data_IF_241013742386
#
_entry.id   IF_241013742386
#
_cell.length_a   1.000
_cell.length_b   1.000
_cell.length_c   1.000
_cell.angle_alpha   90.00
_cell.angle_beta   90.00
_cell.angle_gamma   90.00
#
_symmetry.space_group_name_H-M   'P 1'
#
loop_
_entity.id
_entity.type
_entity.pdbx_description
1 polymer ?
#
# COMPACT_ATOMS: atom_id res chain seq x y z
N UNK A 1 -59.76 -39.60 -18.94
CA UNK A 1 -57.88 -39.56 -19.23
C UNK A 1 -57.38 -39.44 -17.95
N UNK A 2 -57.06 -39.99 -16.98
CA UNK A 2 -56.44 -40.17 -15.80
C UNK A 2 -54.77 -39.90 -16.16
N UNK A 3 -54.63 -38.93 -15.81
CA UNK A 3 -52.95 -39.09 -15.61
C UNK A 3 -52.12 -40.30 -15.16
N UNK A 4 -51.18 -40.76 -15.13
CA UNK A 4 -50.82 -41.59 -14.51
C UNK A 4 -49.71 -41.28 -13.08
N UNK A 5 -49.81 -41.21 -12.08
CA UNK A 5 -49.01 -40.39 -10.88
C UNK A 5 -47.65 -40.26 -11.53
N UNK A 6 -47.08 -41.71 -12.05
CA UNK A 6 -45.62 -41.30 -12.18
C UNK A 6 -45.58 -39.96 -13.56
N UNK A 7 -46.76 -40.03 -14.24
CA UNK A 7 -46.16 -39.01 -15.69
C UNK A 7 -46.65 -37.29 -14.58
N UNK A 8 -47.76 -37.08 -13.59
CA UNK A 8 -47.24 -35.83 -13.07
C UNK A 8 -46.28 -36.12 -11.75
N UNK A 9 -45.36 -36.43 -11.24
CA UNK A 9 -44.48 -36.50 -10.79
C UNK A 9 -43.52 -35.99 -11.67
N UNK A 10 -43.28 -36.63 -12.60
CA UNK A 10 -42.21 -36.10 -13.87
C UNK A 10 -42.49 -35.00 -14.35
N UNK A 11 -43.77 -34.42 -14.71
CA UNK A 11 -44.26 -33.10 -15.08
C UNK A 11 -43.96 -32.21 -13.97
N UNK A 12 -43.83 -31.95 -12.68
CA UNK A 12 -43.39 -31.13 -11.52
C UNK A 12 -42.02 -31.08 -11.24
N UNK A 13 -41.65 -32.43 -11.75
CA UNK A 13 -39.91 -32.27 -11.30
C UNK A 13 -39.22 -32.08 -12.24
N UNK A 14 -39.74 -31.96 -13.93
CA UNK A 14 -39.36 -31.37 -14.82
C UNK A 14 -39.24 -29.55 -14.70
N UNK A 15 -40.98 -29.19 -14.51
CA UNK A 15 -40.91 -28.10 -14.62
C UNK A 15 -39.68 -27.39 -13.14
N UNK A 16 -39.91 -27.90 -12.00
CA UNK A 16 -39.03 -27.54 -10.89
C UNK A 16 -37.35 -27.43 -11.25
N UNK A 17 -37.21 -28.02 -11.90
CA UNK A 17 -35.92 -28.17 -12.81
C UNK A 17 -35.38 -26.96 -13.85
N UNK A 18 -36.11 -26.91 -14.95
CA UNK A 18 -36.72 -25.55 -16.05
C UNK A 18 -36.53 -24.24 -14.98
N UNK A 19 -37.55 -24.23 -13.74
CA UNK A 19 -37.29 -23.02 -13.11
C UNK A 19 -35.98 -22.90 -12.20
N UNK A 20 -35.42 -23.88 -11.72
CA UNK A 20 -34.47 -24.02 -11.27
C UNK A 20 -32.94 -23.39 -12.11
N UNK A 21 -32.82 -23.75 -13.77
CA UNK A 21 -32.00 -23.20 -14.61
C UNK A 21 -32.70 -21.86 -15.07
N UNK A 22 -33.88 -21.24 -14.72
CA UNK A 22 -33.88 -20.07 -15.13
C UNK A 22 -33.30 -19.22 -14.00
N UNK A 23 -33.46 -19.96 -12.48
CA UNK A 23 -32.76 -18.51 -11.82
C UNK A 23 -31.52 -18.35 -11.52
N UNK A 24 -30.69 -19.77 -11.59
CA UNK A 24 -29.33 -19.48 -12.23
C UNK A 24 -28.97 -18.59 -12.74
N UNK A 25 -29.53 -18.63 -13.87
CA UNK A 25 -29.49 -17.98 -15.67
C UNK A 25 -29.51 -16.70 -15.41
N UNK A 26 -30.67 -16.44 -14.94
CA UNK A 26 -30.55 -14.87 -14.17
C UNK A 26 -29.92 -13.95 -13.36
N UNK A 27 -29.68 -15.43 -12.41
CA UNK A 27 -28.72 -14.81 -11.37
C UNK A 27 -27.11 -14.57 -11.50
N UNK A 28 -26.63 -15.51 -12.96
CA UNK A 28 -25.80 -15.56 -13.16
C UNK A 28 -25.28 -14.09 -14.37
N UNK A 29 -26.51 -13.86 -15.24
CA UNK A 29 -26.76 -12.45 -16.20
C UNK A 29 -26.47 -11.11 -15.49
N UNK A 30 -27.40 -11.25 -14.09
CA UNK A 30 -27.51 -9.99 -13.09
C UNK A 30 -25.71 -10.00 -12.98
N UNK A 31 -24.98 -10.89 -12.07
CA UNK A 31 -23.78 -10.32 -11.55
C UNK A 31 -23.03 -9.98 -13.05
N UNK A 32 -22.64 -10.37 -14.64
CA UNK A 32 -22.34 -10.46 -15.23
C UNK A 32 -22.36 -8.99 -15.29
N UNK A 33 -24.07 -8.44 -15.44
CA UNK A 33 -24.24 -7.13 -16.23
C UNK A 33 -23.48 -6.15 -14.92
N UNK A 34 -23.67 -6.33 -13.76
CA UNK A 34 -23.05 -5.66 -12.52
C UNK A 34 -21.54 -5.66 -12.88
N UNK A 35 -21.01 -6.89 -12.83
CA UNK A 35 -19.61 -6.84 -13.31
C UNK A 35 -18.98 -5.61 -13.99
N UNK A 36 -19.51 -5.83 -15.34
CA UNK A 36 -19.28 -4.97 -16.67
C UNK A 36 -19.32 -3.45 -16.01
N UNK A 37 -20.24 -3.20 -15.46
CA UNK A 37 -20.87 -1.99 -14.77
C UNK A 37 -19.76 -1.47 -13.52
N UNK A 38 -19.20 -2.09 -12.90
CA UNK A 38 -18.11 -1.87 -12.11
C UNK A 38 -16.89 -1.81 -12.61
N UNK A 39 -16.71 -2.57 -13.45
CA UNK A 39 -15.24 -2.50 -14.56
C UNK A 39 -15.12 -1.29 -15.48
N UNK A 40 -16.44 -0.60 -15.97
CA UNK A 40 -16.69 0.40 -16.57
C UNK A 40 -16.63 1.85 -15.40
N UNK A 41 -16.94 1.80 -14.80
CA UNK A 41 -17.10 3.01 -13.35
C UNK A 41 -15.44 2.78 -13.37
N UNK A 42 -14.80 1.53 -12.51
CA UNK A 42 -13.50 1.88 -12.45
C UNK A 42 -12.74 2.46 -13.22
N UNK A 43 -12.88 1.97 -14.50
CA UNK A 43 -12.03 2.64 -15.74
C UNK A 43 -12.27 3.99 -15.69
N UNK A 44 -12.99 4.61 -15.54
CA UNK A 44 -13.44 6.50 -15.94
C UNK A 44 -12.41 6.64 -14.37
N UNK A 45 -12.22 6.05 -13.21
CA UNK A 45 -12.02 6.58 -11.82
C UNK A 45 -10.48 6.33 -11.92
N UNK A 46 -10.00 5.14 -12.77
CA UNK A 46 -8.42 4.62 -12.53
C UNK A 46 -7.99 5.05 -14.23
N UNK A 47 -8.69 5.88 -15.01
CA UNK A 47 -7.66 6.37 -16.12
C UNK A 47 -6.55 7.66 -15.77
N UNK A 48 -5.74 7.50 -16.40
CA UNK A 48 -4.19 7.63 -16.24
C UNK A 48 -4.89 9.46 -15.94
N UNK A 49 -5.31 9.90 -16.51
CA UNK A 49 -5.95 11.58 -16.89
C UNK A 49 -6.38 11.72 -15.00
N UNK A 50 -7.52 11.10 -14.72
CA UNK A 50 -8.01 10.87 -13.57
C UNK A 50 -7.40 10.89 -12.03
N UNK A 51 -5.75 9.49 -12.36
CA UNK A 51 -5.24 9.04 -11.44
C UNK A 51 -4.27 10.31 -11.03
N UNK A 52 -3.24 10.86 -11.83
CA UNK A 52 -2.36 11.54 -12.07
C UNK A 52 -2.04 12.96 -12.39
N UNK A 53 -3.44 13.64 -13.46
CA UNK A 53 -3.63 14.60 -13.77
C UNK A 53 -4.61 15.07 -13.23
N UNK A 54 -5.09 14.86 -12.32
CA UNK A 54 -6.96 15.79 -11.50
C UNK A 54 -6.05 17.26 -11.21
N UNK A 55 -7.11 18.23 -12.27
CA UNK A 55 -7.14 19.33 -11.96
C UNK A 55 -7.14 19.13 -10.24
N UNK A 56 -8.25 19.03 -9.59
CA UNK A 56 -7.83 19.43 -8.03
C UNK A 56 -8.03 18.27 -7.12
N UNK A 57 -7.14 18.50 -5.99
CA UNK A 57 -7.33 17.34 -5.21
C UNK A 57 -8.53 16.98 -4.81
N UNK A 58 -9.78 17.80 -4.66
CA UNK A 58 -10.85 17.24 -4.23
C UNK A 58 -11.39 16.26 -5.77
N UNK A 59 -11.08 16.43 -6.80
CA UNK A 59 -11.59 15.44 -7.30
C UNK A 59 -10.90 14.35 -7.19
N UNK A 60 -9.39 14.11 -7.55
CA UNK A 60 -8.74 13.21 -6.99
C UNK A 60 -9.07 11.83 -5.62
N UNK A 61 -9.60 12.72 -4.67
CA UNK A 61 -9.86 12.45 -3.41
C UNK A 61 -11.28 12.03 -3.99
N UNK A 62 -12.07 12.76 -4.27
CA UNK A 62 -13.89 12.03 -4.64
C UNK A 62 -13.48 10.64 -5.59
N UNK A 63 -12.13 10.59 -6.44
CA UNK A 63 -12.43 9.55 -7.12
C UNK A 63 -11.73 8.22 -6.54
N UNK A 64 -10.85 8.28 -5.61
CA UNK A 64 -10.49 7.77 -4.39
C UNK A 64 -11.66 6.75 -3.74
N UNK A 65 -12.26 7.75 -3.53
CA UNK A 65 -13.37 7.15 -2.39
C UNK A 65 -14.70 6.49 -3.31
N UNK A 66 -14.45 7.01 -4.53
CA UNK A 66 -15.92 6.32 -5.32
C UNK A 66 -15.40 4.76 -5.55
N UNK A 67 -13.89 4.69 -5.97
CA UNK A 67 -13.11 3.42 -6.39
C UNK A 67 -12.96 2.70 -4.92
N UNK A 68 -13.18 3.58 -3.76
CA UNK A 68 -12.59 2.51 -2.89
C UNK A 68 -14.52 1.88 -2.92
N UNK A 69 -15.24 2.00 -2.57
CA UNK A 69 -16.69 1.82 -2.44
C UNK A 69 -16.95 0.48 -4.09
N UNK A 70 -16.55 0.34 -5.41
CA UNK A 70 -16.68 0.12 -6.30
C UNK A 70 -15.71 -1.34 -6.13
N UNK A 71 -14.70 -1.36 -5.52
CA UNK A 71 -13.53 -2.29 -5.03
C UNK A 71 -14.35 -3.46 -3.80
N UNK A 72 -15.42 -2.66 -2.74
CA UNK A 72 -15.79 -3.61 -1.88
C UNK A 72 -17.00 -4.52 -2.77
N UNK A 73 -17.90 -3.00 -3.45
CA UNK A 73 -19.05 -4.00 -4.09
C UNK A 73 -18.24 -5.34 -5.00
N UNK A 74 -17.32 -5.14 -5.36
CA UNK A 74 -16.38 -6.09 -6.39
C UNK A 74 -16.91 -7.70 -5.38
N UNK A 75 -16.42 -7.08 -3.91
CA UNK A 75 -16.11 -8.36 -2.95
C UNK A 75 -17.07 -9.08 -2.21
N UNK A 76 -18.43 -7.96 -2.42
CA UNK A 76 -19.21 -7.79 -1.76
C UNK A 76 -20.49 -8.92 -2.66
N UNK A 77 -20.90 -8.29 -3.71
CA UNK A 77 -21.53 -9.03 -4.71
C UNK A 77 -21.23 -9.84 -5.80
N UNK A 78 -20.07 -9.78 -6.45
CA UNK A 78 -19.44 -10.65 -7.04
C UNK A 78 -18.80 -11.54 -6.70
N UNK A 79 -17.95 -11.82 -4.96
CA UNK A 79 -17.29 -12.64 -4.68
C UNK A 79 -15.57 -12.74 -5.52
N UNK A 80 -15.77 -11.46 -6.10
CA UNK A 80 -13.70 -11.40 -6.73
C UNK A 80 -13.48 -10.52 -6.13
N UNK A 81 -12.22 -11.27 -5.99
CA UNK A 81 -10.95 -10.28 -5.39
C UNK A 81 -10.91 -8.59 -5.75
N UNK A 82 -10.32 -7.91 -5.05
CA UNK A 82 -10.26 -6.40 -5.44
C UNK A 82 -8.98 -6.48 -6.40
N UNK A 83 -7.88 -7.59 -6.83
CA UNK A 83 -6.99 -7.30 -7.36
C UNK A 83 -7.70 -7.68 -9.00
N UNK A 84 -8.70 -8.90 -8.87
CA UNK A 84 -8.75 -9.74 -10.06
C UNK A 84 -10.04 -8.67 -10.86
N UNK A 85 -10.76 -7.65 -9.96
CA UNK A 85 -11.45 -6.83 -10.67
C UNK A 85 -10.45 -5.69 -11.61
N UNK A 86 -9.33 -5.36 -10.96
CA UNK A 86 -8.32 -4.38 -11.50
C UNK A 86 -7.65 -4.72 -12.68
N UNK A 87 -7.07 -6.05 -12.43
CA UNK A 87 -6.36 -6.68 -13.71
C UNK A 87 -7.79 -6.61 -14.81
N UNK A 88 -8.85 -6.79 -14.60
CA UNK A 88 -9.99 -6.41 -15.82
C UNK A 88 -10.14 -5.17 -16.21
N UNK A 89 -9.98 -3.90 -15.28
CA UNK A 89 -9.88 -2.78 -15.68
C UNK A 89 -8.64 -2.13 -16.56
N UNK A 90 -7.46 -2.71 -15.98
CA UNK A 90 -6.20 -2.28 -16.57
C UNK A 90 -6.27 -3.74 -18.37
N UNK A 91 -6.08 -4.63 -18.08
CA UNK A 91 -6.20 -5.50 -19.31
C UNK A 91 -6.65 -6.46 -19.33
N UNK A 92 -8.64 -6.09 -19.39
CA UNK A 92 -9.52 -6.68 -19.86
C UNK A 92 -9.54 -7.20 -21.72
N UNK A 93 -9.85 -7.92 -21.84
CA UNK A 93 -9.88 -8.64 -23.57
C UNK A 93 -11.19 -7.60 -24.19
N UNK A 94 -11.59 -6.52 -23.67
CA UNK A 94 -12.40 -5.90 -24.38
C UNK A 94 -12.20 -4.42 -24.80
N UNK A 95 -12.64 -4.05 -25.61
CA UNK A 95 -12.10 -2.75 -26.11
C UNK A 95 -11.89 -0.84 -25.29
N UNK A 96 -12.69 -1.67 -24.16
CA UNK A 96 -12.06 -0.33 -23.05
C UNK A 96 -11.12 -0.45 -21.48
N UNK A 97 -10.28 -1.73 -22.44
CA UNK A 97 -9.22 -1.68 -21.20
C UNK A 97 -8.09 -0.48 -21.67
N UNK A 98 -7.72 -0.12 -19.92
CA UNK A 98 -7.46 0.99 -20.17
C UNK A 98 -5.50 1.42 -20.50
N UNK A 99 -4.72 -0.09 -20.98
CA UNK A 99 -3.61 -0.56 -20.64
C UNK A 99 -3.60 -1.96 -21.84
N UNK A 100 -2.85 -1.85 -22.85
CA UNK A 100 -2.80 -2.80 -23.97
C UNK A 100 -2.69 -4.45 -23.35
N UNK A 101 -3.27 -5.23 -23.63
CA UNK A 101 -3.25 -6.86 -23.37
C UNK A 101 -1.74 -6.81 -22.70
N UNK A 102 -1.74 -7.64 -21.80
CA UNK A 102 -0.44 -8.06 -21.15
C UNK A 102 0.00 -9.11 -22.55
N UNK A 103 0.57 -9.02 -23.41
CA UNK A 103 0.00 -9.67 -24.70
C UNK A 103 1.05 -10.83 -24.30
N UNK A 104 0.55 -12.45 -25.38
CA UNK A 104 0.94 -13.80 -25.40
C UNK A 104 2.57 -13.53 -26.09
N UNK A 105 3.63 -12.32 -25.37
CA UNK A 105 4.24 -12.74 -25.64
C UNK A 105 5.31 -13.19 -24.97
N UNK A 106 6.73 -13.37 -24.80
CA UNK A 106 8.02 -14.54 -23.78
C UNK A 106 7.89 -13.43 -22.71
N UNK A 107 7.66 -12.51 -22.83
CA UNK A 107 7.48 -11.39 -21.20
C UNK A 107 6.89 -10.65 -21.52
N UNK A 108 5.53 -10.70 -21.47
CA UNK A 108 4.67 -9.66 -21.15
C UNK A 108 4.64 -8.64 -19.67
N UNK A 109 5.71 -7.42 -20.13
CA UNK A 109 5.92 -6.58 -18.56
C UNK A 109 4.46 -5.75 -18.84
N UNK A 110 4.70 -6.35 -17.09
CA UNK A 110 3.26 -4.84 -17.01
C UNK A 110 3.47 -3.52 -17.40
N UNK A 111 2.43 -2.83 -17.20
CA UNK A 111 2.60 -1.14 -17.32
C UNK A 111 2.40 -0.46 -16.38
N UNK A 112 3.51 -0.08 -16.07
CA UNK A 112 4.22 0.73 -14.80
C UNK A 112 3.12 1.38 -14.10
N UNK A 113 2.06 2.47 -14.95
CA UNK A 113 1.13 3.35 -14.60
C UNK A 113 -0.31 2.22 -13.89
N UNK A 114 -0.44 0.83 -14.49
CA UNK A 114 -1.37 0.37 -14.30
C UNK A 114 -0.69 0.06 -12.93
N UNK A 115 0.67 -0.66 -12.76
CA UNK A 115 1.12 -0.98 -11.31
C UNK A 115 0.93 -0.18 -10.40
N UNK A 116 1.39 1.09 -10.60
CA UNK A 116 1.05 2.18 -8.94
C UNK A 116 -0.31 2.56 -9.18
N UNK A 117 -0.98 2.32 -9.91
CA UNK A 117 -2.71 2.90 -9.35
C UNK A 117 -3.28 1.64 -8.94
N UNK A 118 -2.76 0.48 -9.18
CA UNK A 118 -3.22 -0.75 -8.50
C UNK A 118 -2.71 -1.03 -7.06
N UNK A 119 -1.44 -0.94 -6.88
CA UNK A 119 -1.40 -0.65 -5.48
C UNK A 119 -1.85 0.49 -4.77
N UNK A 120 -1.32 1.76 -5.37
CA UNK A 120 -2.52 2.81 -4.41
C UNK A 120 -4.13 2.36 -3.90
N UNK A 121 -4.78 1.69 -5.43
CA UNK A 121 -6.00 1.47 -4.80
C UNK A 121 -6.03 0.36 -3.49
N UNK A 122 -5.48 -0.97 -3.52
CA UNK A 122 -5.03 -2.01 -2.79
C UNK A 122 -4.59 -1.47 -1.50
N UNK A 123 -4.26 -0.76 -1.74
CA UNK A 123 -3.32 0.35 -0.03
C UNK A 123 -5.05 0.67 0.03
N UNK A 124 -5.13 1.74 0.21
CA UNK A 124 -6.26 2.32 0.02
C UNK A 124 -7.41 1.21 0.72
N UNK A 125 -7.82 0.60 -0.06
CA UNK A 125 -8.83 -0.79 -0.03
C UNK A 125 -8.49 -1.46 1.41
N UNK A 126 -7.01 -2.21 1.37
CA UNK A 126 -6.43 -2.65 3.14
C UNK A 126 -7.17 -1.73 3.73
N UNK A 127 -6.97 -0.05 3.82
CA UNK A 127 -6.89 0.82 4.99
C UNK A 127 -8.58 1.24 5.33
N UNK A 128 -9.16 1.03 4.38
CA UNK A 128 -10.70 0.98 4.70
C UNK A 128 -11.14 -0.33 5.69
N UNK A 129 -10.62 -1.41 4.72
CA UNK A 129 -10.91 -2.45 5.72
C UNK A 129 -10.60 -2.34 7.44
N UNK A 130 -9.56 -2.01 7.59
CA UNK A 130 -8.85 -1.86 8.69
C UNK A 130 -9.74 -0.69 9.72
N UNK A 131 -10.24 0.29 8.93
CA UNK A 131 -10.49 1.34 10.01
C UNK A 131 -12.03 1.07 9.79
N UNK A 132 -12.51 -0.09 9.22
CA UNK A 132 -14.05 -0.58 9.34
C UNK A 132 -14.56 0.32 8.87
N UNK A 133 -14.37 0.91 7.63
CA UNK A 133 -15.16 2.01 7.01
C UNK A 133 -16.34 1.38 6.23
N UNK A 134 -16.08 -0.05 5.71
CA UNK A 134 -16.97 -0.57 4.74
C UNK A 134 -18.06 -1.61 5.95
N UNK A 135 -17.73 -1.48 6.90
CA UNK A 135 -19.27 -1.90 7.85
C UNK A 135 -20.16 -1.41 8.04
N UNK A 136 -19.99 -0.20 7.52
CA UNK A 136 -21.72 0.62 7.85
C UNK A 136 -21.67 0.88 5.89
N UNK A 137 -23.51 0.60 6.06
CA UNK A 137 -24.19 0.78 4.53
C UNK A 137 -23.59 2.50 4.30
N UNK A 138 -24.02 3.24 4.98
CA UNK A 138 -24.02 4.77 5.40
C UNK A 138 -22.96 5.07 4.84
N UNK A 139 -21.29 4.90 5.57
CA UNK A 139 -20.17 4.86 4.70
C UNK A 139 -19.87 4.65 3.43
N UNK A 140 -20.65 3.11 2.80
CA UNK A 140 -20.49 2.86 1.97
C UNK A 140 -21.21 3.85 0.56
N UNK A 141 -22.64 4.46 1.15
CA UNK A 141 -23.15 5.27 0.53
C UNK A 141 -22.03 6.60 0.44
N UNK A 142 -21.55 7.44 1.15
CA UNK A 142 -20.89 8.57 1.86
C UNK A 142 -19.59 8.19 0.54
N UNK A 143 -18.91 6.77 0.50
CA UNK A 143 -17.88 6.40 -0.28
C UNK A 143 -18.67 6.46 -1.75
N UNK A 144 -19.32 5.80 -2.25
CA UNK A 144 -20.06 6.24 -3.66
C UNK A 144 -20.57 7.74 -4.24
N UNK A 145 -20.76 8.63 -3.09
CA UNK A 145 -20.89 9.83 -3.54
C UNK A 145 -19.86 10.69 -3.37
N UNK A 146 -18.52 9.77 -3.19
CA UNK A 146 -16.90 10.62 -3.30
C UNK A 146 -16.68 11.74 -1.67
N UNK A 147 -17.59 11.36 -0.96
CA UNK A 147 -16.92 12.34 0.45
C UNK A 147 -16.21 11.13 1.35
N UNK A 148 -15.96 12.14 2.17
CA UNK A 148 -15.30 11.53 3.31
C UNK A 148 -15.91 11.13 4.25
N UNK A 149 -15.53 9.55 4.63
CA UNK A 149 -15.98 8.00 6.04
C UNK A 149 -16.11 8.65 6.44
N UNK A 150 -16.54 8.33 7.97
CA UNK A 150 -16.41 7.96 8.89
C UNK A 150 -16.15 6.57 9.41
N UNK A 151 -14.64 6.57 10.37
CA UNK A 151 -14.07 5.70 11.06
C UNK A 151 -15.10 4.50 11.90
N UNK A 152 -14.84 3.17 11.78
CA UNK A 152 -16.22 2.79 12.67
C UNK A 152 -15.29 1.61 13.64
N UNK A 153 -14.11 1.36 13.68
CA UNK A 153 -13.16 0.48 13.83
C UNK A 153 -11.50 1.34 14.27
N UNK A 154 -10.77 1.34 15.69
CA UNK A 154 -9.83 1.74 15.91
C UNK A 154 -10.12 2.93 17.01
N UNK A 155 -8.91 3.31 17.70
CA UNK A 155 -8.75 4.51 18.18
C UNK A 155 -9.19 5.30 18.17
N UNK A 156 -9.35 6.18 16.78
CA UNK A 156 -10.23 6.80 16.29
C UNK A 156 -11.77 6.77 15.67
N UNK A 157 -12.48 6.29 16.61
CA UNK A 157 -13.63 5.65 15.77
C UNK A 157 -14.44 6.47 16.38
N UNK A 158 -15.69 6.63 15.42
CA UNK A 158 -16.81 7.97 14.61
C UNK A 158 -15.96 9.32 14.72
N UNK A 159 -14.48 9.16 14.39
CA UNK A 159 -13.77 10.49 13.83
C UNK A 159 -14.08 10.61 12.02
N UNK A 160 -13.81 11.77 11.46
CA UNK A 160 -14.11 11.19 9.88
C UNK A 160 -12.66 11.20 9.16
N UNK A 161 -12.35 10.10 8.57
CA UNK A 161 -11.36 9.83 8.02
C UNK A 161 -10.26 11.17 7.45
N UNK A 162 -9.13 11.17 7.02
CA UNK A 162 -8.40 12.17 6.50
C UNK A 162 -7.57 11.72 5.33
N UNK A 163 -6.98 12.56 4.07
CA UNK A 163 -6.24 11.92 3.34
C UNK A 163 -5.28 12.56 4.00
N UNK A 164 -4.08 11.77 3.94
CA UNK A 164 -2.54 11.60 4.03
C UNK A 164 -1.94 11.58 2.50
N UNK A 165 -0.74 12.14 2.51
CA UNK A 165 0.21 12.05 1.33
C UNK A 165 1.72 10.78 1.74
N UNK A 166 2.00 10.58 0.85
CA UNK A 166 3.37 9.89 1.11
C UNK A 166 4.26 10.72 0.86
N UNK A 167 4.00 11.17 -0.53
CA UNK A 167 5.14 12.39 -0.70
C UNK A 167 4.79 13.79 -0.58
N UNK A 168 5.56 14.33 0.08
CA UNK A 168 5.08 15.79 1.08
C UNK A 168 4.75 16.66 -0.58
N UNK A 169 3.60 17.19 -0.45
CA UNK A 169 3.17 18.25 -1.15
C UNK A 169 3.93 19.63 -1.51
N UNK A 170 4.28 19.68 -0.47
CA UNK A 170 5.30 20.77 -0.22
C UNK A 170 6.80 20.84 -1.16
N UNK A 171 7.07 19.77 -1.24
CA UNK A 171 8.24 19.49 -1.81
C UNK A 171 7.80 18.89 -3.49
N UNK A 172 6.96 18.50 -3.65
CA UNK A 172 6.33 18.64 -5.17
C UNK A 172 4.86 18.82 -5.09
N UNK A 173 5.10 20.42 -5.74
CA UNK A 173 3.66 20.62 -6.04
C UNK A 173 2.94 20.12 -7.27
N UNK A 174 1.56 19.42 -6.58
CA UNK A 174 0.54 18.42 -7.74
C UNK A 174 0.57 17.06 -7.19
N UNK A 175 1.59 16.85 -6.41
CA UNK A 175 1.85 15.42 -5.77
C UNK A 175 0.30 15.30 -4.87
N UNK A 176 -0.45 16.20 -4.08
CA UNK A 176 -1.77 15.91 -3.78
C UNK A 176 -2.94 15.63 -4.55
N UNK A 177 -2.73 15.85 -6.08
CA UNK A 177 -3.50 15.31 -6.78
C UNK A 177 -3.78 13.95 -7.77
N UNK A 178 -2.77 13.54 -7.22
CA UNK A 178 -1.81 11.74 -7.74
C UNK A 178 -2.74 10.83 -6.64
N UNK A 179 -3.59 10.51 -6.91
CA UNK A 179 -4.05 9.55 -6.46
C UNK A 179 -3.45 7.88 -5.45
N UNK A 180 -2.55 7.51 -6.58
CA UNK A 180 -1.49 6.78 -5.83
C UNK A 180 -0.28 7.31 -4.96
N UNK A 181 -0.33 8.47 -4.82
CA UNK A 181 0.05 9.33 -3.55
C UNK A 181 -0.91 9.56 -2.15
N UNK A 182 -2.27 9.00 -2.41
CA UNK A 182 -3.17 9.50 -1.29
C UNK A 182 -3.34 7.90 -0.57
N UNK A 183 -3.26 8.61 0.90
CA UNK A 183 -3.87 7.50 2.01
C UNK A 183 -4.99 7.43 2.72
N UNK A 184 -6.13 6.94 2.83
CA UNK A 184 -6.89 7.18 3.85
C UNK A 184 -6.28 6.76 4.83
N UNK A 185 -6.63 7.32 5.88
CA UNK A 185 -6.20 7.55 7.50
C UNK A 185 -6.84 7.99 8.19
N UNK A 186 -6.62 7.89 9.92
CA UNK A 186 -6.92 8.47 10.67
C UNK A 186 -6.78 9.90 10.64
N UNK A 187 -7.55 10.44 11.35
CA UNK A 187 -6.87 12.09 11.70
C UNK A 187 -5.82 12.42 12.41
N UNK A 188 -5.58 11.97 13.20
CA UNK A 188 -4.67 12.12 14.33
C UNK A 188 -3.48 11.62 14.57
N UNK A 189 -3.34 10.70 13.20
CA UNK A 189 -2.01 10.39 13.33
C UNK A 189 -0.73 11.84 13.40
N UNK A 190 -0.33 11.87 14.64
CA UNK A 190 0.57 12.90 14.82
C UNK A 190 1.74 12.60 13.69
N UNK A 191 1.52 14.00 12.75
CA UNK A 191 2.68 14.13 11.77
C UNK A 191 3.57 14.79 12.52
N UNK A 192 4.63 13.59 13.20
CA UNK A 192 5.99 14.17 13.70
C UNK A 192 6.41 14.46 11.99
N UNK A 193 7.14 15.65 12.45
CA UNK A 193 7.63 16.31 11.70
C UNK A 193 8.97 15.41 10.90
N UNK A 194 9.32 14.54 11.19
CA UNK A 194 10.03 12.99 11.19
C UNK A 194 9.32 12.03 10.55
N UNK A 195 9.27 12.04 9.13
CA UNK A 195 8.84 10.60 8.86
C UNK A 195 9.79 8.96 9.69
N UNK A 196 8.97 8.38 9.58
CA UNK A 196 9.70 6.77 9.93
C UNK A 196 9.88 6.09 8.86
N UNK A 197 11.27 5.60 9.31
CA UNK A 197 11.93 4.77 8.42
C UNK A 197 10.95 3.70 6.93
N UNK A 198 10.00 3.30 7.72
CA UNK A 198 9.04 2.74 6.80
C UNK A 198 7.83 3.63 5.81
N UNK A 199 8.03 4.81 6.44
CA UNK A 199 7.59 6.19 5.68
C UNK A 199 8.39 6.22 4.51
N UNK A 200 9.84 6.65 5.07
CA UNK A 200 10.76 7.11 4.27
C UNK A 200 11.20 5.88 2.78
N UNK A 201 11.06 4.64 3.72
CA UNK A 201 11.29 3.56 2.30
C UNK A 201 9.52 3.46 1.30
N UNK A 202 8.91 3.64 1.81
CA UNK A 202 7.51 3.65 0.85
C UNK A 202 7.45 5.00 0.17
N UNK A 203 7.84 6.11 1.00
CA UNK A 203 7.88 7.22 0.00
C UNK A 203 9.25 7.16 -1.38
N UNK A 204 10.53 6.67 -1.30
CA UNK A 204 11.31 6.51 -1.98
C UNK A 204 10.89 5.28 -3.28
N UNK A 205 10.05 4.12 -2.87
CA UNK A 205 9.69 3.13 -3.48
C UNK A 205 8.48 3.63 -4.65
N UNK A 206 7.84 4.98 -3.87
CA UNK A 206 6.48 5.69 -4.61
C UNK A 206 7.13 6.55 -5.80
N UNK A 207 8.13 7.30 -5.39
CA UNK A 207 9.24 8.34 -6.02
C UNK A 207 9.78 7.24 -7.34
N UNK A 208 10.50 6.04 -6.90
CA UNK A 208 10.40 5.09 -8.00
C UNK A 208 9.88 5.10 -9.19
N UNK A 209 8.61 4.18 -8.55
CA UNK A 209 7.11 4.24 -9.42
C UNK A 209 7.26 4.87 -10.41
N UNK A 210 6.70 6.70 -9.73
CA UNK A 210 5.97 7.70 -10.44
C UNK A 210 7.21 7.83 -11.80
N UNK A 211 8.66 7.63 -11.07
CA UNK A 211 9.59 8.07 -12.42
C UNK A 211 9.33 6.83 -13.70
N UNK A 212 9.27 5.69 -13.02
CA UNK A 212 9.02 4.46 -13.95
C UNK A 212 7.65 4.77 -15.13
N UNK A 213 6.82 5.41 -14.23
CA UNK A 213 6.12 5.25 -15.21
C UNK A 213 5.53 6.78 -15.85
N UNK A 214 7.02 7.70 -16.06
CA UNK A 214 6.77 8.71 -16.57
C UNK A 214 5.86 9.87 -15.91
N UNK A 215 5.54 9.59 -15.02
CA UNK A 215 4.43 10.67 -14.11
C UNK A 215 5.24 12.14 -14.03
N UNK A 216 6.43 11.40 -13.24
CA UNK A 216 7.57 12.61 -12.63
C UNK A 216 8.76 12.88 -13.75
N UNK A 217 9.31 13.85 -13.77
CA UNK A 217 10.49 14.15 -14.09
C UNK A 217 11.51 13.91 -13.18
N UNK A 218 12.53 13.24 -13.42
CA UNK A 218 14.16 12.94 -13.20
C UNK A 218 14.10 14.30 -11.75
N UNK A 219 14.34 15.48 -12.39
CA UNK A 219 14.54 16.52 -11.31
C UNK A 219 13.94 16.74 -10.23
N UNK A 220 12.25 16.20 -10.27
CA UNK A 220 11.34 16.04 -8.98
C UNK A 220 11.82 14.92 -8.18
N UNK A 221 12.10 13.71 -8.90
CA UNK A 221 12.61 12.55 -8.35
C UNK A 221 13.34 12.63 -7.79
N UNK A 222 14.68 13.19 -7.96
CA UNK A 222 16.16 13.60 -7.35
C UNK A 222 15.76 14.42 -5.96
N UNK A 223 14.90 15.68 -6.40
CA UNK A 223 14.95 16.45 -4.93
C UNK A 223 14.00 15.63 -3.88
N UNK A 224 12.84 14.80 -4.40
CA UNK A 224 11.85 14.31 -3.14
C UNK A 224 13.24 13.38 -2.84
N UNK A 225 13.80 12.31 -3.43
CA UNK A 225 14.79 11.45 -2.84
C UNK A 225 16.08 12.24 -1.82
N UNK A 226 16.22 13.56 -2.48
CA UNK A 226 17.46 14.44 -1.60
C UNK A 226 16.54 14.62 -0.15
N UNK A 227 14.94 15.04 0.03
CA UNK A 227 14.60 15.17 0.99
C UNK A 227 13.90 14.01 1.88
N UNK A 228 14.04 12.49 1.08
CA UNK A 228 13.71 11.76 2.25
C UNK A 228 14.70 11.19 2.84
N UNK A 229 16.06 11.35 1.68
CA UNK A 229 17.54 10.97 2.74
C UNK A 229 18.14 11.94 3.55
N UNK A 230 17.55 13.24 4.06
CA UNK A 230 18.04 14.30 4.83
C UNK A 230 17.79 13.43 6.47
N UNK A 231 16.77 12.93 6.67
CA UNK A 231 16.26 12.08 7.45
C UNK A 231 16.78 10.92 8.17
N UNK A 232 17.47 10.27 7.31
CA UNK A 232 18.08 8.66 7.21
C UNK A 232 19.89 9.38 7.81
N UNK A 233 20.17 10.89 7.27
CA UNK A 233 21.52 10.89 7.76
C UNK A 233 21.52 11.80 9.38
N UNK A 234 20.27 11.74 9.80
CA UNK A 234 20.27 12.85 11.53
C UNK A 234 20.37 11.94 12.12
N UNK A 235 20.42 10.64 12.08
CA UNK A 235 20.54 9.50 12.78
C UNK A 235 21.33 8.73 13.39
N UNK A 236 22.85 9.38 12.70
CA UNK A 236 24.47 9.19 13.29
C UNK A 236 24.42 9.77 14.65
N UNK A 237 24.78 8.65 15.82
CA UNK A 237 25.52 9.32 17.62
C UNK A 237 26.41 10.04 16.65
N UNK A 238 26.43 11.36 16.89
CA UNK A 238 27.48 12.10 16.99
C UNK A 238 28.44 11.53 17.96
N UNK A 239 29.28 10.81 17.66
CA UNK A 239 30.50 10.66 18.91
C UNK A 239 30.64 11.57 19.30
N UNK A 240 30.80 11.90 20.61
CA UNK A 240 30.99 12.96 20.84
C UNK A 240 32.68 13.61 21.09
N UNK A 241 33.03 14.74 20.56
CA UNK A 241 34.27 15.44 20.61
C UNK A 241 34.55 14.98 22.11
N UNK A 242 35.82 14.46 22.29
CA UNK A 242 36.21 14.80 23.48
C UNK A 242 37.37 15.95 23.84
N UNK A 243 36.75 16.66 24.35
CA UNK A 243 37.21 17.82 24.49
C UNK A 243 37.91 18.05 26.02
N UNK A 244 38.66 17.92 26.41
CA UNK A 244 39.29 18.34 28.08
C UNK A 244 40.75 17.87 28.44
N UNK A 245 41.62 18.92 28.08
CA UNK A 245 43.04 18.62 27.99
C UNK A 245 43.35 18.96 29.92
N UNK A 246 44.84 18.65 30.24
CA UNK A 246 45.65 19.96 30.18
C UNK A 246 47.04 19.95 29.45
N UNK A 247 47.31 20.67 28.25
CA UNK A 247 49.36 21.50 28.85
C UNK A 247 50.05 20.74 29.03
N UNK A 248 51.12 20.83 28.21
CA UNK A 248 52.34 21.56 28.71
C UNK A 248 53.16 22.05 26.83
N UNK A 249 53.88 23.31 27.05
CA UNK A 249 54.76 23.44 26.41
C UNK A 249 55.99 23.11 26.51
N UNK A 250 56.89 23.09 25.68
CA UNK A 250 58.49 23.21 25.70
C UNK A 250 59.19 23.24 24.51
N UNK A 251 60.24 24.17 23.94
CA UNK A 251 61.20 24.03 22.85
C UNK A 251 62.07 22.76 23.20
N UNK A 252 62.75 22.41 22.16
CA UNK A 252 64.29 22.30 22.24
C UNK A 252 65.23 21.09 22.80
N UNK A 253 65.78 20.58 21.81
CA UNK A 253 67.46 19.92 22.02
C UNK A 253 67.46 18.46 22.59
N UNK A 254 67.85 17.73 22.04
CA UNK A 254 69.26 17.10 21.58
C UNK A 254 69.37 16.05 22.40
N UNK A 255 69.74 14.65 21.82
CA UNK A 255 70.67 14.00 22.63
C UNK A 255 70.57 12.43 23.04
N UNK A 256 70.82 11.59 22.47
CA UNK A 256 71.90 10.36 23.04
C UNK A 256 70.73 8.97 23.57
N UNK A 257 71.04 7.89 22.48
CA UNK A 257 71.24 6.17 22.70
C UNK A 257 71.51 5.31 23.98
N UNK A 258 70.21 4.62 23.70
CA UNK A 258 69.75 3.30 23.45
C UNK A 258 70.47 2.59 24.74
N UNK A 259 70.02 1.46 25.49
CA UNK A 259 68.89 0.57 25.03
C UNK A 259 68.53 -0.51 26.27
N UNK A 260 67.82 -1.31 26.07
CA UNK A 260 67.71 -2.84 27.25
C UNK A 260 66.20 -2.78 27.82
N UNK A 261 65.43 -3.89 27.93
CA UNK A 261 64.49 -4.85 28.07
C UNK A 261 65.16 -5.47 29.57
N UNK A 262 64.36 -5.99 30.16
CA UNK A 262 63.09 -7.18 29.66
C UNK A 262 61.78 -7.16 31.27
N UNK A 263 61.22 -8.23 30.86
CA UNK A 263 60.23 -8.96 31.81
C UNK A 263 59.11 -8.02 32.61
N UNK A 264 58.32 -9.15 32.79
CA UNK A 264 57.28 -10.20 32.38
C UNK A 264 56.08 -10.01 33.42
N UNK A 265 54.91 -10.62 33.12
CA UNK A 265 53.39 -10.86 33.61
C UNK A 265 53.10 -10.35 34.42
N UNK A 266 51.06 -10.33 33.38
CA UNK A 266 50.21 -11.45 33.73
C UNK A 266 49.59 -11.05 35.68
N UNK A 267 48.25 -10.94 35.19
CA UNK A 267 47.44 -11.49 35.88
C UNK A 267 46.19 -10.76 34.93
N UNK A 268 45.09 -11.67 34.38
CA UNK A 268 43.73 -11.55 33.74
C UNK A 268 42.83 -11.58 34.63
N UNK A 269 42.04 -10.43 35.38
CA UNK A 269 40.61 -10.49 35.61
C UNK A 269 39.70 -10.47 34.40
N UNK A 270 38.42 -12.09 34.84
CA UNK A 270 37.74 -12.66 33.67
C UNK A 270 36.54 -11.57 33.59
N UNK A 271 36.25 -11.54 32.72
CA UNK A 271 34.72 -11.07 32.28
C UNK A 271 33.32 -11.65 32.55
N UNK A 272 32.59 -11.57 33.55
CA UNK A 272 31.43 -12.34 33.45
C UNK A 272 30.86 -12.62 31.88
N UNK A 273 30.00 -13.61 31.99
CA UNK A 273 29.33 -14.25 31.07
C UNK A 273 28.25 -13.53 30.46
N UNK A 274 27.70 -13.63 28.96
CA UNK A 274 26.51 -12.82 28.82
C UNK A 274 25.43 -13.57 28.74
N UNK A 275 23.83 -13.01 29.33
CA UNK A 275 23.07 -13.54 28.85
C UNK A 275 22.19 -14.69 28.45
N UNK A 276 22.38 -15.99 28.29
CA UNK A 276 21.91 -16.39 26.95
C UNK A 276 20.59 -16.12 26.04
N UNK A 277 20.32 -15.68 24.90
CA UNK A 277 19.07 -15.37 24.09
C UNK A 277 18.32 -17.06 24.08
N UNK A 278 17.12 -16.28 24.24
CA UNK A 278 16.23 -17.77 24.64
C UNK A 278 15.70 -18.40 23.38
N UNK A 279 16.61 -17.83 22.21
CA UNK A 279 16.01 -18.51 20.91
C UNK A 279 16.99 -19.60 20.85
N UNK A 280 17.94 -20.27 21.27
CA UNK A 280 19.10 -21.16 20.97
C UNK A 280 18.26 -22.79 21.74
N UNK A 281 17.70 -22.76 22.00
CA UNK A 281 17.11 -24.00 22.40
C UNK A 281 16.60 -24.92 21.68
N UNK A 282 17.27 -25.90 21.19
CA UNK A 282 16.45 -26.85 20.19
C UNK A 282 15.07 -27.27 20.82
N UNK A 283 14.33 -27.66 19.31
CA UNK A 283 12.92 -28.18 19.62
C UNK A 283 13.08 -29.51 20.45
N UNK A 284 12.12 -29.90 21.24
CA UNK A 284 12.39 -31.27 22.04
C UNK A 284 11.16 -31.96 20.62
N UNK A 285 12.17 -33.04 20.10
CA UNK A 285 11.85 -34.01 19.47
C UNK A 285 11.10 -35.47 20.66
N UNK A 286 9.89 -35.20 20.30
CA UNK A 286 9.36 -36.78 19.92
C UNK A 286 7.60 -36.88 19.92
N UNK A 287 7.45 -37.31 19.27
CA UNK A 287 5.49 -37.55 19.46
C UNK A 287 4.77 -37.98 18.23
#
# INVERSE_FOLDING_TARGET
MGISPGDLIRHIVTGAIVVAIAVVGLKAWNKHKLEKQIVSELRDLTHPTTSFESAYEADATSSLFKSMALLHRTKADLNKEPNEILREVFHGSDEGALFGDVGSGSNPSPNPQAEVIGKGLLRNYQHCRTLGIFSDSENLRILMAGRTPIIKKGPDSNSKAAIRFILNPSVSPGAERIIPNMIISPPNLGESNNPTDMQISQAKELVRALYDARIIERDTGDRLNQYYESFNSSSEPVAAPEAGAPAESSENSDANSQPLSPADSRSEEEPAAPEACPFDQPLPDDG
#
